data_IF_053917093628
#
_entry.id   IF_053917093628
#
_cell.length_a   1.000
_cell.length_b   1.000
_cell.length_c   1.000
_cell.angle_alpha   90.00
_cell.angle_beta   90.00
_cell.angle_gamma   90.00
#
_symmetry.space_group_name_H-M   'P 1'
#
loop_
_entity.id
_entity.type
_entity.pdbx_description
1 polymer ?
#
# COMPACT_ATOMS: atom_id res chain seq x y z
N UNK A 1 17.25 -0.06 5.70
CA UNK A 1 16.26 -0.07 4.58
C UNK A 1 14.72 -0.04 5.17
N UNK A 2 14.09 1.19 4.97
CA UNK A 2 12.73 0.76 4.68
C UNK A 2 12.00 -0.17 4.71
N UNK A 3 10.76 -0.94 4.91
CA UNK A 3 10.28 -2.16 4.60
C UNK A 3 8.25 -1.70 3.52
N UNK A 4 8.59 -1.83 3.07
CA UNK A 4 7.20 -1.56 2.28
C UNK A 4 6.27 -3.26 2.23
N UNK A 5 5.34 -2.89 2.46
CA UNK A 5 4.28 -4.21 2.56
C UNK A 5 2.94 -3.73 1.29
N UNK A 6 3.07 -4.28 0.63
CA UNK A 6 1.98 -3.93 -0.71
C UNK A 6 1.06 -5.12 -1.30
N UNK A 7 -0.18 -5.04 -0.98
CA UNK A 7 -1.05 -5.37 -0.60
C UNK A 7 -1.74 -5.32 -2.36
N UNK A 8 -2.06 -6.07 -3.09
CA UNK A 8 -3.07 -6.02 -4.48
C UNK A 8 -3.16 -7.50 -4.65
N UNK A 9 -4.78 -7.50 -4.75
CA UNK A 9 -5.14 -8.74 -5.14
C UNK A 9 -4.90 -9.07 -6.79
N UNK A 10 -4.55 -8.65 -7.86
CA UNK A 10 -3.71 -8.81 -9.10
C UNK A 10 -2.41 -9.33 -9.39
N UNK A 11 -2.72 -10.18 -9.30
CA UNK A 11 -0.82 -10.77 -9.46
C UNK A 11 0.16 -10.01 -10.27
N UNK A 12 -0.10 -9.16 -11.24
CA UNK A 12 0.95 -9.07 -12.71
C UNK A 12 0.95 -7.12 -11.84
N UNK A 13 -0.14 -6.72 -11.02
CA UNK A 13 0.10 -5.42 -11.01
C UNK A 13 0.96 -5.33 -9.77
N UNK A 14 0.75 -6.70 -8.90
CA UNK A 14 1.57 -6.72 -7.24
C UNK A 14 3.33 -6.96 -8.15
N UNK A 15 3.21 -7.49 -8.60
CA UNK A 15 4.78 -7.93 -9.16
C UNK A 15 5.63 -6.89 -9.61
N UNK A 16 4.42 -5.80 -10.78
CA UNK A 16 5.25 -4.65 -10.92
C UNK A 16 5.42 -3.90 -9.77
N UNK A 17 4.69 -3.70 -9.29
CA UNK A 17 4.80 -2.70 -7.85
C UNK A 17 6.20 -3.27 -7.30
N UNK A 18 6.06 -4.75 -6.71
CA UNK A 18 7.29 -5.12 -6.32
C UNK A 18 8.76 -4.70 -7.17
N UNK A 19 9.06 -4.51 -8.28
CA UNK A 19 10.04 -4.67 -9.05
C UNK A 19 10.07 -3.34 -8.93
N UNK A 20 9.17 -2.08 -9.08
CA UNK A 20 9.64 -0.82 -8.74
C UNK A 20 10.11 -0.45 -7.44
N UNK A 21 9.39 -0.66 -6.76
CA UNK A 21 9.73 -0.76 -5.50
C UNK A 21 11.47 -0.79 -4.89
N UNK A 22 11.42 -2.38 -5.03
CA UNK A 22 13.03 -3.28 -5.46
C UNK A 22 13.94 -2.55 -5.93
N UNK A 23 14.07 -2.12 -7.27
CA UNK A 23 14.64 -1.17 -8.16
C UNK A 23 15.12 -0.01 -7.47
N UNK A 24 14.09 0.56 -6.70
CA UNK A 24 14.46 1.73 -6.58
C UNK A 24 15.22 2.10 -4.45
N UNK A 25 15.45 0.74 -4.08
CA UNK A 25 16.21 0.11 -2.62
C UNK A 25 15.17 0.01 -1.55
N UNK A 26 14.34 -0.51 -2.09
CA UNK A 26 13.17 -0.47 -1.02
C UNK A 26 13.46 -2.26 -0.47
N UNK A 27 12.97 -2.64 0.81
CA UNK A 27 12.69 -3.96 1.47
C UNK A 27 11.33 -3.87 0.68
N UNK A 28 10.60 -5.07 -0.11
CA UNK A 28 9.23 -5.24 -0.42
C UNK A 28 9.21 -6.32 0.27
N UNK A 29 7.37 -6.48 0.82
CA UNK A 29 6.95 -7.72 1.69
C UNK A 29 5.54 -7.54 0.84
N UNK A 30 4.89 -8.93 0.01
CA UNK A 30 4.03 -8.79 -0.76
C UNK A 30 2.65 -9.46 0.12
N UNK A 31 0.90 -9.10 -0.49
CA UNK A 31 0.41 -9.76 0.36
C UNK A 31 -0.77 -9.80 -1.04
N UNK A 32 -1.44 -10.80 -1.13
CA UNK A 32 -2.23 -10.77 -2.28
C UNK A 32 -3.89 -10.45 -1.84
N UNK A 33 -4.07 -10.30 -0.01
CA UNK A 33 -5.13 -10.45 0.21
C UNK A 33 -5.10 -9.47 1.23
N UNK A 34 -5.88 -8.80 2.09
CA UNK A 34 -6.23 -7.63 2.89
C UNK A 34 -5.64 -8.64 4.64
N UNK A 35 -6.50 -10.09 4.50
CA UNK A 35 -5.82 -10.99 5.67
C UNK A 35 -4.23 -11.21 5.62
N UNK A 36 -3.71 -11.59 4.71
CA UNK A 36 -2.41 -11.69 4.25
C UNK A 36 -1.85 -10.45 4.77
N UNK A 37 -2.10 -9.61 4.14
CA UNK A 37 -1.96 -8.09 4.64
C UNK A 37 -1.30 -7.76 6.43
N UNK A 38 -3.00 -7.86 6.85
CA UNK A 38 -2.12 -7.81 8.10
C UNK A 38 -1.58 -8.93 8.79
N UNK A 39 -1.36 -10.00 8.38
CA UNK A 39 -0.23 -11.13 8.89
C UNK A 39 1.12 -10.40 8.74
N UNK A 40 1.27 -9.86 7.46
CA UNK A 40 2.87 -9.22 7.03
C UNK A 40 2.99 -7.86 7.47
N UNK A 41 1.98 -7.36 7.75
CA UNK A 41 2.41 -5.97 8.54
C UNK A 41 3.69 -5.08 9.57
N UNK A 42 3.51 -6.65 10.71
CA UNK A 42 4.17 -6.31 11.71
C UNK A 42 6.19 -6.24 10.83
N UNK A 43 7.01 -5.25 11.17
CA UNK A 43 8.31 -4.67 10.70
C UNK A 43 8.15 -3.96 9.11
N UNK A 44 6.91 -4.02 8.74
CA UNK A 44 6.70 -2.84 8.04
C UNK A 44 6.50 -1.28 8.52
N UNK A 45 7.13 -0.62 7.41
CA UNK A 45 7.08 1.18 7.81
C UNK A 45 6.14 1.56 6.75
N UNK A 46 5.62 1.19 5.70
CA UNK A 46 4.75 1.83 4.73
C UNK A 46 4.03 0.70 4.45
N UNK A 47 2.74 0.76 4.15
CA UNK A 47 1.92 -0.27 3.82
C UNK A 47 1.35 0.55 2.01
N UNK A 48 1.30 -0.44 1.25
CA UNK A 48 0.81 0.61 -0.25
C UNK A 48 -0.21 -0.50 0.02
N UNK A 49 -1.57 -0.02 -0.57
CA UNK A 49 -2.93 -1.50 -0.82
C UNK A 49 -3.87 -0.42 -1.91
N UNK A 50 -4.66 -1.08 -2.47
CA UNK A 50 -5.62 -1.00 -3.22
C UNK A 50 -7.04 -0.88 -1.49
N UNK A 51 -7.98 0.08 -2.36
CA UNK A 51 -9.01 0.12 -1.19
C UNK A 51 -9.95 -0.78 -0.99
N UNK A 52 -9.82 -1.81 -2.42
CA UNK A 52 -10.89 -3.06 -3.00
C UNK A 52 -9.94 -4.03 -2.74
N UNK A 53 -10.26 -5.38 -1.60
CA UNK A 53 -9.16 -6.08 -2.08
C UNK A 53 -10.10 -6.80 -0.84
N UNK A 54 -10.53 -8.06 -1.52
CA UNK A 54 -11.27 -8.21 -2.85
C UNK A 54 -12.91 -6.79 -2.26
N UNK A 55 -12.63 -6.97 -1.32
CA UNK A 55 -14.07 -5.67 -1.24
C UNK A 55 -13.47 -4.40 -0.03
N UNK A 56 -14.25 -3.38 -0.63
CA UNK A 56 -14.04 -2.22 0.10
C UNK A 56 -13.74 -2.66 2.08
N UNK A 57 -14.91 -3.72 2.53
CA UNK A 57 -15.03 -4.15 3.71
C UNK A 57 -13.28 -4.49 4.38
N UNK A 58 -13.01 -5.28 3.16
CA UNK A 58 -11.56 -5.93 3.42
C UNK A 58 -10.54 -4.95 3.50
N UNK A 59 -10.84 -4.03 2.81
CA UNK A 59 -9.67 -2.74 2.33
C UNK A 59 -9.46 -2.14 3.55
N UNK A 60 -11.30 -1.32 4.39
CA UNK A 60 -10.97 -1.12 5.58
C UNK A 60 -10.61 -1.46 6.71
N UNK A 61 -10.68 -2.97 6.79
CA UNK A 61 -9.80 -3.77 8.33
C UNK A 61 -8.51 -3.82 7.64
N UNK A 62 -7.75 -3.28 6.19
CA UNK A 62 -6.46 -3.44 6.43
C UNK A 62 -6.05 -2.19 7.10
N UNK A 63 -6.56 -0.87 6.92
CA UNK A 63 -6.30 0.11 7.41
C UNK A 63 -6.35 0.24 8.60
N UNK A 64 -7.48 -0.22 9.59
CA UNK A 64 -7.74 -0.26 10.73
C UNK A 64 -6.71 -0.69 11.53
N UNK A 65 -6.06 -2.09 10.60
CA UNK A 65 -4.78 -2.71 11.63
C UNK A 65 -3.76 -1.81 11.42
N UNK A 66 -3.72 -1.40 10.27
CA UNK A 66 -2.33 -0.50 9.69
C UNK A 66 -2.27 0.90 10.89
N UNK A 67 -3.41 1.69 11.15
CA UNK A 67 -3.21 2.68 12.02
C UNK A 67 -2.56 2.58 13.14
N UNK A 68 -1.65 3.47 13.07
CA UNK A 68 -0.41 3.92 14.31
C UNK A 68 0.66 3.17 14.03
N UNK A 69 0.30 2.03 13.04
CA UNK A 69 1.56 0.41 13.16
C UNK A 69 2.85 0.99 11.68
N UNK A 70 2.02 2.14 10.64
CA UNK A 70 2.60 2.14 9.26
C UNK A 70 1.89 2.94 8.91
N UNK A 71 2.78 4.09 7.99
CA UNK A 71 1.91 4.82 6.86
C UNK A 71 1.46 4.13 6.06
N UNK A 72 0.29 4.62 5.68
CA UNK A 72 -0.83 3.97 4.78
C UNK A 72 -0.98 4.81 3.66
N UNK A 73 -0.42 4.19 2.23
CA UNK A 73 -0.79 4.66 1.31
C UNK A 73 -1.89 4.32 0.18
N UNK A 74 -2.81 4.79 0.03
CA UNK A 74 -4.17 4.06 -0.84
C UNK A 74 -3.72 4.13 -2.08
N UNK A 75 -3.81 3.37 -2.98
CA UNK A 75 -4.33 3.57 -4.40
C UNK A 75 -5.62 2.97 -5.03
N UNK A 76 -6.76 4.13 -5.57
CA UNK A 76 -7.80 3.45 -5.88
C UNK A 76 -8.21 3.89 -7.26
N UNK A 77 -9.04 3.53 -7.95
CA UNK A 77 -9.53 4.25 -8.92
C UNK A 77 -10.98 4.76 -8.82
N UNK A 78 -11.81 4.83 -7.39
CA UNK A 78 -12.40 5.71 -6.73
C UNK A 78 -11.98 7.25 -6.65
N UNK A 79 -13.23 8.31 -6.51
CA UNK A 79 -12.84 9.29 -5.51
C UNK A 79 -12.03 9.11 -4.14
N UNK A 80 -11.44 9.98 -3.71
CA UNK A 80 -10.85 10.26 -2.85
C UNK A 80 -11.95 10.20 -1.33
N UNK A 81 -11.82 9.31 -0.63
CA UNK A 81 -12.39 9.56 0.96
C UNK A 81 -11.36 10.18 2.10
N UNK A 82 -12.12 11.59 2.22
CA UNK A 82 -10.91 12.45 3.22
C UNK A 82 -11.49 12.03 3.87
N UNK A 83 -12.56 11.12 4.36
CA UNK A 83 -12.61 10.79 6.09
C UNK A 83 -11.78 9.42 6.74
N UNK A 84 -10.91 8.99 5.71
CA UNK A 84 -9.90 7.63 5.93
C UNK A 84 -8.86 8.19 6.81
N UNK A 85 -8.18 7.11 7.93
CA UNK A 85 -7.27 7.51 8.61
C UNK A 85 -6.05 7.19 7.57
N UNK A 86 -5.59 7.47 6.66
CA UNK A 86 -4.79 7.30 5.69
C UNK A 86 -3.46 8.28 5.77
N UNK A 87 -2.22 8.41 4.86
CA UNK A 87 -1.19 9.14 5.19
C UNK A 87 -1.63 10.04 3.46
N UNK A 88 -1.85 9.12 2.99
CA UNK A 88 -1.50 9.25 1.29
C UNK A 88 -2.74 8.64 0.46
N UNK A 89 -3.39 9.54 -0.64
CA UNK A 89 -4.50 9.13 -1.61
C UNK A 89 -3.97 8.84 -2.91
N UNK A 90 -3.48 7.96 -3.44
CA UNK A 90 -3.16 8.19 -4.91
C UNK A 90 -4.35 7.54 -5.92
N UNK A 91 -4.65 8.58 -7.14
CA UNK A 91 -5.70 8.05 -7.97
C UNK A 91 -5.19 7.20 -9.39
N UNK A 92 -5.72 6.16 -9.15
CA UNK A 92 -5.77 5.35 -10.62
C UNK A 92 -5.82 5.91 -11.93
N UNK A 93 -5.04 6.01 -12.63
CA UNK A 93 -3.90 5.03 -12.83
C UNK A 93 -2.65 6.04 -12.49
N UNK A 94 -1.61 5.30 -11.51
CA UNK A 94 -0.69 6.16 -10.93
C UNK A 94 0.56 5.64 -11.43
N UNK A 95 1.31 6.90 -12.31
CA UNK A 95 2.52 6.47 -12.51
C UNK A 95 3.50 6.28 -11.43
N UNK A 96 4.86 5.21 -11.82
CA UNK A 96 5.58 4.63 -10.68
C UNK A 96 6.31 6.21 -9.71
N UNK A 97 6.65 7.08 -10.63
CA UNK A 97 7.19 8.23 -10.17
C UNK A 97 6.35 9.10 -9.08
N UNK A 98 5.30 9.14 -9.05
CA UNK A 98 4.15 9.18 -8.18
C UNK A 98 3.91 8.58 -6.94
N UNK A 99 3.97 7.10 -7.27
CA UNK A 99 3.81 6.15 -6.19
C UNK A 99 5.71 6.26 -5.56
N UNK A 100 6.48 6.17 -6.23
CA UNK A 100 7.72 6.20 -5.30
C UNK A 100 8.15 7.74 -4.88
N UNK A 101 7.70 9.14 -5.11
CA UNK A 101 7.62 10.05 -4.39
C UNK A 101 6.94 9.99 -2.79
N UNK A 102 5.47 9.43 -3.04
CA UNK A 102 4.65 9.49 -1.63
C UNK A 102 5.13 8.55 -0.81
N UNK A 103 6.02 7.32 -0.98
CA UNK A 103 6.61 6.44 -0.55
C UNK A 103 7.92 7.10 0.57
N UNK A 104 9.05 8.02 -0.75
CA UNK A 104 9.78 8.73 0.00
C UNK A 104 9.13 9.48 1.13
N UNK A 105 8.51 10.00 0.68
CA UNK A 105 7.42 10.91 1.85
C UNK A 105 7.38 10.36 3.02
N UNK A 106 7.03 8.80 3.12
CA UNK A 106 6.57 8.81 4.04
C UNK A 106 7.25 7.60 5.08
N UNK A 107 8.77 7.94 3.92
CA UNK A 107 10.03 7.19 5.21
C UNK A 107 10.90 8.59 5.25
N UNK A 108 10.77 9.51 5.17
CA UNK A 108 11.36 10.78 5.08
C UNK A 108 11.90 10.61 6.64
#
# INVERSE_FOLDING_TARGET
MPRILVVEDDADQLSLRKQILEHAGYEVVTAETAEEGIERLPGCQVIVMDLQIPTREAGLQLIEAASGAARIIVLSGAAADTELPIDEFLTKPCPSKRLLEAIAKSTA
#
